data_IF_963133195802
#
_entry.id   IF_963133195802
#
_cell.length_a   1.000
_cell.length_b   1.000
_cell.length_c   1.000
_cell.angle_alpha   90.00
_cell.angle_beta   90.00
_cell.angle_gamma   90.00
#
_symmetry.space_group_name_H-M   'P 1'
#
loop_
_entity.id
_entity.type
_entity.pdbx_description
1 polymer ?
#
# COMPACT_ATOMS: atom_id res chain seq x y z
N UNK A 1 -5.66 13.59 5.35
CA UNK A 1 -6.22 12.31 4.72
C UNK A 1 -5.40 11.35 4.09
N UNK A 2 -5.28 9.75 4.10
CA UNK A 2 -4.94 8.73 3.67
C UNK A 2 -5.29 8.88 1.98
N UNK A 3 -4.29 8.57 1.15
CA UNK A 3 -4.75 8.70 -0.02
C UNK A 3 -4.93 7.16 -0.34
N UNK A 4 -6.07 7.25 -1.17
CA UNK A 4 -6.89 6.14 -1.56
C UNK A 4 -6.59 5.67 -2.86
N UNK A 5 -6.81 3.99 -3.03
CA UNK A 5 -6.75 3.18 -4.22
C UNK A 5 -8.21 3.18 -4.15
N UNK A 6 -9.02 2.69 -5.43
CA UNK A 6 -10.10 2.18 -5.27
C UNK A 6 -10.44 0.62 -6.71
N UNK A 7 -10.67 -0.11 -5.54
CA UNK A 7 -10.50 -1.60 -6.76
C UNK A 7 -12.34 -1.97 -7.56
N UNK A 8 -12.50 -1.20 -8.71
CA UNK A 8 -13.91 -1.62 -9.06
C UNK A 8 -14.53 -2.71 -10.26
N UNK A 9 -15.06 -3.29 -9.86
CA UNK A 9 -15.02 -4.47 -10.93
C UNK A 9 -16.10 -5.15 -10.43
N UNK A 10 -16.21 -6.56 -10.69
CA UNK A 10 -16.98 -7.62 -11.06
C UNK A 10 -16.70 -8.83 -9.13
N UNK A 11 -17.04 -9.78 -9.56
CA UNK A 11 -16.72 -11.08 -8.55
C UNK A 11 -15.18 -11.01 -8.40
N UNK A 12 -14.64 -11.58 -9.69
CA UNK A 12 -12.65 -11.42 -9.18
C UNK A 12 -12.14 -10.07 -8.51
N UNK A 13 -12.80 -8.90 -8.71
CA UNK A 13 -12.40 -7.78 -7.44
C UNK A 13 -13.55 -7.62 -6.37
N UNK A 14 -14.40 -7.87 -6.24
CA UNK A 14 -15.56 -9.06 -5.13
C UNK A 14 -14.20 -9.46 -3.98
N UNK A 15 -13.45 -10.92 -4.33
CA UNK A 15 -12.84 -11.48 -4.37
C UNK A 15 -11.61 -11.27 -3.81
N UNK A 16 -11.00 -10.34 -4.39
CA UNK A 16 -9.13 -9.81 -4.36
C UNK A 16 -8.94 -9.53 -2.99
N UNK A 17 -9.85 -9.68 -2.06
CA UNK A 17 -9.64 -9.31 -0.44
C UNK A 17 -9.56 -10.71 0.52
N UNK A 18 -9.49 -11.79 -0.46
CA UNK A 18 -8.95 -13.45 0.12
C UNK A 18 -7.50 -13.37 0.48
N UNK A 19 -7.72 -14.37 1.18
CA UNK A 19 -6.28 -14.76 1.38
C UNK A 19 -5.50 -15.26 0.44
N UNK A 20 -4.20 -14.72 0.03
CA UNK A 20 -3.04 -14.85 -0.53
C UNK A 20 -3.67 -13.90 -2.27
N UNK A 21 -4.35 -12.95 -2.17
CA UNK A 21 -5.07 -12.73 -3.46
C UNK A 21 -4.58 -11.13 -3.45
N UNK A 22 -4.69 -10.53 -4.72
CA UNK A 22 -4.48 -9.38 -5.13
C UNK A 22 -4.58 -7.74 -4.22
N UNK A 23 -6.02 -7.90 -3.67
CA UNK A 23 -6.13 -6.98 -3.65
C UNK A 23 -5.78 -6.81 -2.11
N UNK A 24 -6.00 -7.73 -1.35
CA UNK A 24 -5.26 -7.96 -0.02
C UNK A 24 -3.55 -7.87 0.37
N UNK A 25 -3.47 -8.50 -0.58
CA UNK A 25 -1.77 -8.24 -1.05
C UNK A 25 -1.59 -7.00 -1.41
N UNK A 26 -2.26 -6.26 -2.30
CA UNK A 26 -2.09 -4.79 -2.76
C UNK A 26 -2.08 -3.50 -1.34
N UNK A 27 -3.28 -4.05 -0.69
CA UNK A 27 -3.23 -3.28 0.64
C UNK A 27 -2.40 -3.43 1.29
N UNK A 28 -2.08 -4.44 1.61
CA UNK A 28 -0.63 -4.85 2.28
C UNK A 28 1.08 -3.76 1.70
N UNK A 29 1.13 -4.20 0.57
CA UNK A 29 2.29 -3.46 -0.02
C UNK A 29 1.76 -1.81 -0.13
N UNK A 30 0.83 -1.37 -0.18
CA UNK A 30 0.73 0.03 0.55
C UNK A 30 0.54 0.50 1.94
N UNK A 31 0.57 -1.03 3.11
CA UNK A 31 0.26 0.00 4.70
C UNK A 31 1.57 0.82 4.82
N UNK A 32 0.10 1.87 6.12
CA UNK A 32 0.87 3.29 6.18
C UNK A 32 0.92 4.19 5.19
N UNK A 33 0.51 3.68 3.92
CA UNK A 33 0.60 4.88 2.73
C UNK A 33 -0.75 5.32 2.24
N UNK A 34 -1.13 4.20 1.55
CA UNK A 34 -2.50 4.52 0.90
C UNK A 34 -3.51 3.09 1.23
N UNK A 35 -5.09 3.84 1.58
CA UNK A 35 -5.86 2.86 1.62
C UNK A 35 -6.58 2.57 0.25
N UNK A 36 -6.59 0.95 0.14
CA UNK A 36 -7.03 -0.08 -0.59
C UNK A 36 -8.59 -0.47 -0.42
N UNK A 37 -9.79 0.03 -1.31
CA UNK A 37 -10.61 -0.10 -1.12
C UNK A 37 -11.36 -0.80 -2.09
N UNK A 38 -12.32 -1.65 -1.58
CA UNK A 38 -12.55 -2.31 -2.61
C UNK A 38 -14.27 -2.09 -2.71
N UNK A 39 -14.88 -1.96 -4.20
CA UNK A 39 -16.12 -1.95 -5.02
C UNK A 39 -16.06 -3.27 -5.92
N UNK A 40 -15.63 -4.54 -5.70
CA UNK A 40 -15.98 -5.35 -6.60
C UNK A 40 -17.82 -5.91 -6.61
N UNK A 41 -18.65 -6.73 -7.20
CA UNK A 41 -19.58 -6.75 -7.48
C UNK A 41 -20.18 -7.72 -7.92
N UNK A 42 -19.84 -8.72 -7.56
CA UNK A 42 -20.28 -10.45 -8.11
C UNK A 42 -21.21 -10.75 -8.65
N UNK A 43 -21.37 -11.25 -10.40
CA UNK A 43 -21.84 -11.50 -10.86
C UNK A 43 -22.04 -10.17 -11.86
N UNK A 44 -22.14 -8.68 -11.56
CA UNK A 44 -22.25 -7.66 -12.57
C UNK A 44 -21.58 -7.60 -13.85
N UNK A 45 -22.49 -6.72 -14.96
CA UNK A 45 -21.54 -6.31 -15.68
C UNK A 45 -21.70 -4.86 -15.71
N UNK A 46 -21.05 -4.47 -17.14
CA UNK A 46 -20.59 -3.15 -17.09
C UNK A 46 -21.90 -1.99 -17.52
N UNK A 47 -23.14 -2.52 -17.53
CA UNK A 47 -24.05 -1.95 -17.97
C UNK A 47 -25.15 -1.93 -15.92
N UNK A 48 -24.61 -2.61 -15.58
CA UNK A 48 -25.33 -2.20 -14.22
C UNK A 48 -24.10 -1.68 -13.37
N UNK A 49 -23.32 -1.85 -13.52
CA UNK A 49 -21.67 -0.84 -12.80
C UNK A 49 -21.91 0.34 -12.95
N UNK A 50 -22.32 0.91 -14.20
CA UNK A 50 -22.34 2.10 -14.89
C UNK A 50 -24.08 2.72 -14.45
N UNK A 51 -24.54 2.04 -13.70
CA UNK A 51 -26.22 2.18 -13.50
C UNK A 51 -26.43 2.69 -11.88
N UNK A 52 -25.77 2.00 -11.01
CA UNK A 52 -25.20 1.99 -9.73
C UNK A 52 -23.93 3.17 -9.32
N UNK A 53 -23.14 3.51 -10.52
CA UNK A 53 -22.11 4.08 -10.29
C UNK A 53 -21.89 5.61 -9.36
N UNK A 54 -23.27 5.97 -9.18
CA UNK A 54 -23.42 7.29 -8.22
C UNK A 54 -23.37 6.45 -6.88
N UNK A 55 -24.11 5.46 -6.70
CA UNK A 55 -23.90 4.98 -5.37
C UNK A 55 -22.73 4.22 -4.94
N UNK A 56 -21.85 3.37 -5.37
CA UNK A 56 -20.80 3.45 -5.40
C UNK A 56 -19.96 4.59 -5.49
N UNK A 57 -19.66 5.05 -6.09
CA UNK A 57 -18.91 6.90 -5.56
C UNK A 57 -19.90 7.67 -5.22
N UNK A 58 -20.57 8.03 -3.76
CA UNK A 58 -21.06 9.09 -3.53
C UNK A 58 -20.80 10.60 -3.53
N UNK A 59 -21.22 11.62 -4.36
CA UNK A 59 -20.55 12.78 -3.85
C UNK A 59 -20.27 12.89 -2.59
N UNK A 60 -19.50 13.44 -2.11
CA UNK A 60 -18.91 13.89 -0.91
C UNK A 60 -18.23 12.49 0.45
N UNK A 61 -17.13 13.08 0.72
CA UNK A 61 -16.74 12.95 1.32
C UNK A 61 -15.67 13.99 1.47
N UNK A 62 -15.21 15.30 2.51
CA UNK A 62 -14.15 15.93 2.34
C UNK A 62 -12.91 14.98 2.37
N UNK A 63 -12.06 14.57 1.11
CA UNK A 63 -10.90 13.94 0.94
C UNK A 63 -10.66 14.39 -0.72
N UNK A 64 -9.34 14.38 -1.14
CA UNK A 64 -8.91 14.94 -2.04
C UNK A 64 -9.36 14.02 -2.76
N UNK A 65 -8.75 13.82 -4.77
CA UNK A 65 -8.42 12.77 -5.40
C UNK A 65 -8.24 11.48 -5.29
N UNK A 66 -8.67 9.98 -5.11
CA UNK A 66 -7.80 8.86 -5.06
C UNK A 66 -6.27 8.89 -5.90
N UNK A 67 -5.28 8.12 -5.24
CA UNK A 67 -4.34 8.24 -6.30
C UNK A 67 -4.79 6.91 -7.58
N UNK A 68 -5.78 6.36 -7.31
CA UNK A 68 -5.74 5.80 -9.12
C UNK A 68 -7.20 4.67 -8.46
N UNK A 69 -7.91 4.53 -9.23
CA UNK A 69 -9.26 3.67 -9.55
C UNK A 69 -8.68 2.69 -10.64
N UNK A 70 -9.05 1.22 -10.39
CA UNK A 70 -8.59 0.15 -11.57
C UNK A 70 -10.12 -0.15 -11.76
N UNK A 71 -10.66 -0.49 -12.99
CA UNK A 71 -11.63 -1.17 -13.51
C UNK A 71 -11.15 -1.74 -14.31
N UNK A 72 -12.01 -3.51 -13.73
CA UNK A 72 -11.53 -4.87 -14.13
C UNK A 72 -13.25 -5.45 -13.98
N UNK A 73 -13.66 -4.84 -15.19
CA UNK A 73 -14.70 -5.73 -15.64
C UNK A 73 -14.72 -6.51 -17.02
N UNK A 74 -16.18 -7.34 -17.75
CA UNK A 74 -16.16 -7.78 -19.08
C UNK A 74 -15.97 -9.58 -19.08
N UNK A 75 -15.76 -10.06 -17.99
CA UNK A 75 -15.56 -11.51 -17.32
C UNK A 75 -17.34 -11.84 -17.72
N UNK A 76 -18.23 -10.97 -16.91
CA UNK A 76 -19.81 -11.01 -17.37
C UNK A 76 -19.83 -11.03 -18.29
N UNK A 77 -20.02 -9.18 -19.09
CA UNK A 77 -20.05 -8.61 -20.14
C UNK A 77 -20.25 -10.21 -21.14
N UNK A 78 -19.06 -10.48 -21.46
CA UNK A 78 -18.52 -11.55 -22.37
C UNK A 78 -19.60 -13.44 -22.21
N UNK A 79 -20.75 -13.16 -21.57
CA UNK A 79 -21.90 -14.07 -21.53
C UNK A 79 -22.16 -14.20 -23.07
N UNK A 80 -21.88 -15.16 -23.25
CA UNK A 80 -22.42 -15.59 -25.08
C UNK A 80 -24.51 -15.22 -24.76
N UNK A 81 -24.72 -14.54 -25.98
CA UNK A 81 -26.24 -14.17 -25.77
C UNK A 81 -27.47 -15.63 -25.83
N UNK A 82 -26.65 -16.35 -26.41
CA UNK A 82 -27.44 -17.99 -26.48
C UNK A 82 -26.97 -19.06 -25.59
N UNK A 83 -26.53 -18.80 -24.46
CA UNK A 83 -26.17 -19.82 -23.48
C UNK A 83 -26.79 -19.75 -22.18
N UNK A 84 -26.91 -20.33 -21.20
CA UNK A 84 -27.79 -20.03 -20.28
C UNK A 84 -27.34 -19.13 -19.06
N UNK A 85 -26.36 -18.75 -19.38
CA UNK A 85 -26.12 -17.60 -18.46
C UNK A 85 -26.27 -15.86 -19.29
N UNK A 86 -26.68 -15.79 -20.81
CA UNK A 86 -27.01 -14.87 -21.60
C UNK A 86 -27.78 -13.39 -20.78
N UNK A 87 -28.06 -13.51 -19.41
CA UNK A 87 -28.92 -12.24 -18.53
C UNK A 87 -27.60 -11.41 -18.60
N UNK A 88 -26.01 -12.03 -18.21
CA UNK A 88 -24.87 -10.55 -18.20
C UNK A 88 -24.44 -10.33 -19.01
N UNK A 89 -25.13 -11.08 -20.52
CA UNK A 89 -24.42 -10.38 -22.11
C UNK A 89 -24.63 -8.89 -21.94
N UNK A 90 -23.31 -8.46 -22.42
CA UNK A 90 -23.48 -6.85 -22.99
C UNK A 90 -23.06 -6.64 -24.09
N UNK A 91 -23.34 -6.52 -25.16
CA UNK A 91 -23.11 -6.57 -26.60
C UNK A 91 -21.47 -5.72 -26.86
N UNK A 92 -20.53 -6.11 -27.41
CA UNK A 92 -19.44 -5.40 -27.88
C UNK A 92 -19.17 -3.98 -27.45
N UNK A 93 -20.23 -3.16 -28.85
CA UNK A 93 -20.33 -2.02 -28.73
C UNK A 93 -20.87 -1.12 -27.48
N UNK A 94 -21.73 -1.65 -26.53
CA UNK A 94 -22.38 -1.30 -25.71
C UNK A 94 -21.60 -1.58 -24.31
N UNK A 95 -20.11 -2.33 -23.96
CA UNK A 95 -19.57 -3.03 -23.51
C UNK A 95 -18.03 -1.74 -23.36
N UNK A 96 -17.99 -1.44 -24.38
CA UNK A 96 -16.81 -0.17 -24.92
C UNK A 96 -17.65 0.97 -24.14
N UNK A 97 -18.81 1.25 -24.41
CA UNK A 97 -19.38 2.61 -24.72
C UNK A 97 -19.19 2.84 -23.15
N UNK A 98 -19.83 1.61 -21.83
CA UNK A 98 -20.00 1.56 -20.90
C UNK A 98 -18.76 1.93 -20.01
N UNK A 99 -17.60 1.22 -20.29
CA UNK A 99 -16.41 1.36 -20.31
C UNK A 99 -15.99 3.21 -20.24
N UNK A 100 -15.82 3.54 -21.67
CA UNK A 100 -15.84 5.47 -21.23
C UNK A 100 -16.42 6.07 -20.75
N UNK A 101 -17.39 5.65 -20.70
CA UNK A 101 -18.88 6.21 -19.41
C UNK A 101 -18.29 6.31 -17.78
N UNK A 102 -17.54 4.91 -17.56
CA UNK A 102 -16.72 4.80 -16.47
C UNK A 102 -16.08 5.60 -16.43
N UNK A 103 -15.34 5.74 -17.11
CA UNK A 103 -13.86 6.48 -17.14
C UNK A 103 -14.42 8.05 -17.13
N UNK A 104 -15.35 8.41 -18.27
CA UNK A 104 -15.20 9.81 -17.73
C UNK A 104 -16.26 10.45 -16.66
N UNK A 105 -17.26 9.30 -16.07
CA UNK A 105 -17.37 9.10 -14.98
C UNK A 105 -16.05 9.62 -13.60
N UNK A 106 -15.39 8.92 -13.67
CA UNK A 106 -14.49 8.84 -12.25
C UNK A 106 -13.79 9.84 -13.35
N UNK A 107 -13.53 10.54 -13.99
CA UNK A 107 -12.58 11.61 -14.46
C UNK A 107 -12.92 12.67 -13.71
N UNK A 108 -14.49 13.15 -14.53
CA UNK A 108 -15.41 14.05 -14.15
C UNK A 108 -15.43 14.42 -12.15
N UNK A 109 -15.22 13.33 -11.62
CA UNK A 109 -15.41 13.89 -10.10
C UNK A 109 -14.10 13.50 -9.69
N UNK A 110 -12.81 13.07 -9.96
CA UNK A 110 -11.70 13.51 -9.51
C UNK A 110 -10.89 13.44 -10.57
N UNK A 111 -10.60 14.39 -11.17
CA UNK A 111 -9.51 14.90 -12.45
C UNK A 111 -8.05 14.36 -12.61
N UNK A 112 -7.94 14.44 -11.41
CA UNK A 112 -6.47 13.84 -10.93
C UNK A 112 -6.29 12.40 -10.95
N UNK A 113 -6.98 11.75 -10.78
CA UNK A 113 -7.44 10.42 -10.46
C UNK A 113 -6.55 9.14 -11.79
N UNK A 114 -5.74 8.64 -11.54
CA UNK A 114 -5.23 7.46 -12.58
C UNK A 114 -6.15 6.59 -12.75
N UNK A 115 -6.75 6.16 -13.56
CA UNK A 115 -7.28 4.92 -14.25
C UNK A 115 -7.23 4.11 -14.88
N UNK A 116 -6.92 2.86 -14.22
CA UNK A 116 -6.08 1.71 -14.73
C UNK A 116 -7.53 0.88 -15.47
N UNK A 117 -7.47 0.21 -16.76
CA UNK A 117 -8.00 -0.36 -17.12
C UNK A 117 -7.55 -2.39 -16.93
N UNK A 118 -8.21 -3.05 -16.53
CA UNK A 118 -7.85 -4.76 -16.68
C UNK A 118 -8.72 -5.00 -17.46
N UNK A 119 -7.69 -6.19 -18.56
CA UNK A 119 -9.07 -6.58 -19.29
C UNK A 119 -9.91 -7.74 -18.72
N UNK A 120 -10.62 -8.69 -18.35
CA UNK A 120 -10.84 -9.94 -18.26
C UNK A 120 -10.24 -11.31 -18.76
N UNK A 121 -10.20 -12.20 -17.56
CA UNK A 121 -9.21 -12.88 -17.79
C UNK A 121 -9.55 -14.20 -19.16
N UNK A 122 -8.35 -14.83 -19.24
CA UNK A 122 -9.22 -16.13 -20.23
C UNK A 122 -9.96 -16.96 -19.62
N UNK A 123 -10.79 -17.78 -20.14
CA UNK A 123 -12.05 -18.26 -20.10
C UNK A 123 -11.70 -19.72 -19.83
N UNK A 124 -11.11 -21.12 -19.23
CA UNK A 124 -11.94 -21.89 -19.45
C UNK A 124 -12.75 -23.04 -19.57
N UNK A 125 -13.54 -23.24 -21.02
CA UNK A 125 -14.75 -23.89 -20.94
C UNK A 125 -14.63 -24.70 -20.64
N UNK A 126 -13.91 -25.75 -21.00
CA UNK A 126 -13.90 -27.34 -19.97
C UNK A 126 -14.29 -27.06 -18.73
N UNK A 127 -13.66 -26.50 -17.46
CA UNK A 127 -14.00 -26.15 -16.40
C UNK A 127 -15.59 -25.46 -16.31
N UNK A 128 -15.60 -24.62 -16.80
CA UNK A 128 -17.16 -23.63 -17.48
C UNK A 128 -18.04 -24.70 -17.34
N UNK A 129 -17.84 -25.53 -17.99
CA UNK A 129 -18.68 -26.61 -18.53
C UNK A 129 -19.16 -27.51 -16.94
N UNK A 130 -17.88 -27.88 -15.91
CA UNK A 130 -17.91 -28.65 -14.77
C UNK A 130 -18.28 -28.42 -14.00
N UNK A 131 -17.90 -26.82 -13.55
CA UNK A 131 -18.54 -26.20 -12.54
C UNK A 131 -19.15 -25.01 -12.28
N UNK A 132 -20.31 -25.04 -13.13
CA UNK A 132 -21.32 -23.32 -13.56
C UNK A 132 -21.77 -22.93 -12.84
N UNK A 133 -21.93 -21.69 -12.70
CA UNK A 133 -22.04 -20.56 -11.36
C UNK A 133 -23.42 -21.04 -10.85
N UNK A 134 -24.30 -21.45 -11.90
CA UNK A 134 -25.87 -21.59 -11.62
C UNK A 134 -26.05 -23.31 -12.53
N UNK A 135 -27.15 -24.39 -12.33
CA UNK A 135 -27.22 -25.42 -13.04
C UNK A 135 -27.62 -25.24 -14.47
N UNK A 136 -26.66 -25.91 -15.18
CA UNK A 136 -26.42 -25.18 -16.85
C UNK A 136 -26.67 -26.75 -17.08
N UNK A 137 -28.24 -26.87 -17.87
CA UNK A 137 -28.55 -28.10 -18.36
C UNK A 137 -28.06 -27.83 -20.27
N UNK A 138 -27.53 -27.03 -20.55
CA UNK A 138 -27.88 -27.28 -21.82
C UNK A 138 -26.41 -27.72 -22.23
N UNK A 139 -25.57 -28.50 -20.99
CA UNK A 139 -23.68 -28.59 -20.80
C UNK A 139 -23.32 -27.76 -22.12
N UNK A 140 -22.88 -26.67 -22.25
CA UNK A 140 -22.13 -26.15 -23.06
C UNK A 140 -21.58 -24.37 -22.26
N UNK A 141 -20.77 -24.63 -22.28
CA UNK A 141 -20.15 -23.28 -21.50
C UNK A 141 -20.90 -22.03 -21.94
N UNK A 142 -20.94 -21.39 -20.89
CA UNK A 142 -22.10 -19.23 -20.84
C UNK A 142 -21.16 -18.59 -21.05
N UNK A 143 -19.71 -18.87 -21.50
CA UNK A 143 -18.68 -18.28 -21.89
C UNK A 143 -17.48 -18.76 -22.85
N UNK A 144 -16.88 -18.15 -23.76
CA UNK A 144 -15.93 -18.68 -24.50
C UNK A 144 -14.44 -18.00 -24.66
N UNK A 145 -13.45 -18.48 -24.49
CA UNK A 145 -12.15 -17.86 -24.20
C UNK A 145 -12.11 -16.89 -25.73
N UNK A 146 -12.61 -17.17 -26.68
CA UNK A 146 -12.45 -16.56 -27.95
C UNK A 146 -13.52 -14.92 -27.46
N UNK A 147 -14.48 -15.53 -27.24
CA UNK A 147 -15.44 -14.30 -26.65
C UNK A 147 -14.98 -13.60 -25.96
N UNK A 148 -13.96 -13.74 -24.60
CA UNK A 148 -13.37 -13.11 -23.56
C UNK A 148 -12.34 -12.06 -24.19
N UNK A 149 -11.60 -13.09 -25.50
CA UNK A 149 -10.45 -12.17 -26.03
C UNK A 149 -10.97 -10.95 -26.62
N UNK A 150 -12.40 -10.86 -27.65
CA UNK A 150 -13.25 -10.11 -28.38
C UNK A 150 -13.40 -8.77 -27.21
N UNK A 151 -14.07 -8.99 -25.37
CA UNK A 151 -14.15 -8.27 -24.93
C UNK A 151 -12.43 -7.39 -24.24
N UNK A 152 -11.57 -8.37 -24.28
CA UNK A 152 -10.28 -7.71 -24.24
C UNK A 152 -9.48 -7.30 -24.89
N UNK A 153 -10.02 -6.78 -26.43
CA UNK A 153 -9.35 -5.94 -27.50
C UNK A 153 -10.46 -5.07 -27.15
N UNK A 154 -11.87 -5.02 -27.04
CA UNK A 154 -12.45 -3.60 -26.90
C UNK A 154 -12.16 -2.82 -25.46
N UNK A 155 -11.77 -3.48 -24.06
CA UNK A 155 -11.21 -3.27 -23.16
C UNK A 155 -9.90 -1.97 -23.39
N UNK A 156 -8.83 -2.72 -24.40
CA UNK A 156 -7.67 -2.34 -24.49
C UNK A 156 -7.82 -1.29 -25.73
N UNK A 157 -9.08 -1.02 -25.97
CA UNK A 157 -9.47 -0.04 -27.02
C UNK A 157 -10.20 1.22 -26.32
N UNK A 158 -11.41 0.90 -25.33
CA UNK A 158 -11.99 2.16 -24.83
C UNK A 158 -10.35 2.55 -23.72
N UNK A 159 -9.67 2.02 -23.49
CA UNK A 159 -8.64 2.60 -22.44
C UNK A 159 -7.39 3.77 -23.43
N UNK A 160 -7.59 3.00 -25.00
CA UNK A 160 -6.60 3.48 -25.74
C UNK A 160 -7.33 5.10 -25.71
N UNK A 161 -8.90 4.82 -26.62
CA UNK A 161 -9.73 6.22 -26.64
C UNK A 161 -9.47 6.98 -25.53
N UNK A 162 -9.87 6.31 -24.22
CA UNK A 162 -9.31 7.28 -22.79
C UNK A 162 -8.46 7.96 -22.75
N UNK A 163 -6.84 7.82 -23.61
CA UNK A 163 -5.79 8.36 -22.95
C UNK A 163 -5.45 7.17 -21.68
N UNK A 164 -5.84 6.28 -21.48
CA UNK A 164 -5.80 5.63 -19.77
C UNK A 164 -5.13 4.53 -20.44
N UNK A 165 -4.06 4.00 -19.17
CA UNK A 165 -3.21 2.84 -18.82
C UNK A 165 -4.26 1.22 -18.83
N UNK A 166 -4.27 0.37 -19.55
CA UNK A 166 -4.39 -0.77 -19.73
C UNK A 166 -3.38 -2.01 -19.07
N UNK A 167 -4.00 -3.00 -18.33
CA UNK A 167 -3.31 -4.49 -18.30
C UNK A 167 -3.83 -5.19 -19.13
N UNK A 168 -3.44 -5.79 -20.35
CA UNK A 168 -4.25 -7.37 -20.61
C UNK A 168 -3.94 -8.39 -20.08
N UNK A 169 -4.68 -8.67 -18.91
CA UNK A 169 -3.80 -10.09 -18.12
C UNK A 169 -4.74 -11.19 -19.32
N UNK A 170 -6.08 -10.92 -20.16
CA UNK A 170 -6.42 -12.33 -21.00
C UNK A 170 -5.16 -13.00 -21.62
N UNK A 171 -4.08 -11.48 -22.74
CA UNK A 171 -2.80 -12.35 -23.03
C UNK A 171 -2.36 -12.33 -22.18
N UNK A 172 -1.83 -11.81 -21.28
CA UNK A 172 -0.82 -12.02 -20.24
C UNK A 172 -0.56 -13.86 -19.32
N UNK A 173 -1.93 -14.04 -18.84
CA UNK A 173 -1.93 -15.23 -18.25
C UNK A 173 -1.28 -16.34 -19.56
N UNK A 174 -2.13 -16.41 -20.80
CA UNK A 174 -2.22 -17.15 -21.95
C UNK A 174 -0.24 -17.45 -22.45
N UNK A 175 0.51 -16.47 -22.04
CA UNK A 175 1.79 -16.89 -22.22
C UNK A 175 2.53 -17.80 -22.04
N UNK A 176 1.32 -18.39 -20.53
CA UNK A 176 1.97 -19.66 -20.29
C UNK A 176 0.94 -21.09 -20.66
N UNK A 177 1.46 -21.84 -21.22
CA UNK A 177 0.69 -23.05 -22.17
C UNK A 177 -0.14 -23.88 -21.02
N UNK A 178 -0.34 -23.88 -19.79
CA UNK A 178 -1.06 -24.53 -18.84
C UNK A 178 -1.55 -23.25 -18.03
N UNK A 179 -2.23 -21.97 -18.56
CA UNK A 179 -2.89 -20.81 -17.78
C UNK A 179 -4.04 -21.28 -17.26
N UNK A 180 -4.83 -22.45 -18.18
CA UNK A 180 -6.23 -22.95 -17.43
C UNK A 180 -6.19 -23.41 -16.16
N UNK A 181 -5.64 -24.50 -16.30
CA UNK A 181 -5.33 -24.87 -14.99
C UNK A 181 -4.22 -24.39 -13.73
N UNK A 182 -3.57 -23.73 -13.77
CA UNK A 182 -2.81 -22.84 -12.83
C UNK A 182 -3.19 -21.14 -12.70
N UNK A 183 -3.89 -20.76 -13.10
CA UNK A 183 -4.47 -19.39 -13.29
C UNK A 183 -5.68 -19.39 -12.98
N UNK A 184 -6.14 -20.46 -13.28
CA UNK A 184 -8.28 -20.09 -12.89
C UNK A 184 -8.34 -21.29 -11.66
N UNK A 185 -9.59 -21.10 -10.94
CA UNK A 185 -10.07 -22.19 -10.04
C UNK A 185 -11.17 -23.18 -10.73
N UNK A 186 -12.29 -22.27 -11.11
CA UNK A 186 -13.55 -22.93 -11.98
C UNK A 186 -13.45 -22.36 -13.39
N UNK A 187 -12.57 -22.10 -14.03
CA UNK A 187 -12.91 -21.87 -15.40
C UNK A 187 -12.89 -20.32 -15.50
N UNK A 188 -12.86 -19.64 -14.34
CA UNK A 188 -13.13 -17.79 -14.88
C UNK A 188 -12.67 -17.45 -13.30
N UNK A 189 -12.83 -17.58 -12.20
CA UNK A 189 -12.16 -16.94 -10.88
C UNK A 189 -10.69 -17.69 -10.88
N UNK A 190 -9.80 -16.21 -10.45
CA UNK A 190 -8.54 -16.30 -10.41
C UNK A 190 -7.67 -17.16 -8.58
N UNK A 191 -7.29 -18.33 -9.57
CA UNK A 191 -6.04 -19.04 -8.57
C UNK A 191 -5.24 -17.83 -7.47
N UNK A 192 -4.48 -18.41 -6.94
CA UNK A 192 -3.35 -17.67 -6.35
C UNK A 192 -2.37 -17.39 -7.09
N UNK A 193 -2.78 -17.99 -8.29
CA UNK A 193 -1.03 -17.51 -9.20
C UNK A 193 -1.52 -16.54 -10.01
N UNK A 194 -2.98 -16.14 -10.48
CA UNK A 194 -3.67 -15.72 -11.24
C UNK A 194 -3.98 -14.58 -10.59
N UNK A 195 -4.20 -14.33 -9.73
CA UNK A 195 -4.34 -12.95 -8.53
C UNK A 195 -2.65 -12.51 -8.41
N UNK A 196 -1.52 -13.30 -8.83
CA UNK A 196 -0.39 -13.03 -8.30
C UNK A 196 -0.29 -11.89 -9.80
N UNK A 197 -0.36 -12.48 -11.13
CA UNK A 197 -0.19 -11.72 -12.42
C UNK A 197 -0.69 -10.47 -12.23
N UNK A 198 -2.21 -10.57 -11.79
CA UNK A 198 -2.87 -9.27 -11.46
C UNK A 198 -1.86 -8.03 -10.26
N UNK A 199 -2.04 -8.63 -9.58
CA UNK A 199 -1.13 -8.08 -8.23
C UNK A 199 0.53 -6.88 -9.17
N UNK A 200 1.44 -7.72 -9.63
CA UNK A 200 2.15 -7.95 -9.76
C UNK A 200 1.95 -6.62 -11.16
N UNK A 201 1.14 -6.78 -12.05
CA UNK A 201 0.55 -5.77 -13.23
C UNK A 201 0.27 -4.87 -12.64
N UNK A 202 -0.22 -4.80 -11.68
CA UNK A 202 -1.23 -3.68 -11.06
C UNK A 202 -0.14 -2.51 -10.45
N UNK A 203 0.85 -2.87 -9.77
CA UNK A 203 2.38 -2.69 -9.14
C UNK A 203 3.13 -1.92 -9.92
N UNK A 204 3.02 -2.72 -11.40
CA UNK A 204 3.96 -2.17 -12.21
C UNK A 204 3.54 -0.86 -12.97
N UNK A 205 2.17 -1.03 -13.17
CA UNK A 205 1.64 0.10 -13.80
C UNK A 205 1.25 1.30 -12.61
N UNK A 206 0.91 1.20 -11.74
CA UNK A 206 1.24 2.07 -10.16
C UNK A 206 2.23 2.83 -10.37
N UNK A 207 3.90 2.06 -10.23
CA UNK A 207 4.81 2.82 -10.64
C UNK A 207 5.29 3.09 -11.38
N UNK A 208 5.26 3.07 -12.79
CA UNK A 208 4.95 3.99 -13.90
C UNK A 208 4.15 5.16 -14.09
N UNK A 209 3.53 5.21 -13.19
CA UNK A 209 2.56 6.69 -12.89
C UNK A 209 3.23 7.51 -11.65
N UNK A 210 4.44 6.75 -10.90
CA UNK A 210 4.96 7.49 -10.03
C UNK A 210 4.05 7.04 -8.66
N UNK A 211 3.21 6.10 -8.41
CA UNK A 211 2.53 5.59 -7.82
C UNK A 211 3.14 4.77 -7.04
N UNK A 212 3.86 5.02 -5.59
CA UNK A 212 5.09 3.50 -5.48
C UNK A 212 5.15 4.04 -3.58
N UNK A 213 5.62 2.76 -3.25
CA UNK A 213 6.29 2.89 -1.84
C UNK A 213 7.17 3.96 -1.58
N UNK A 214 8.10 4.39 -2.51
CA UNK A 214 9.27 4.87 -2.14
C UNK A 214 8.90 6.76 -2.33
N UNK A 215 7.71 6.85 -2.85
CA UNK A 215 7.44 8.13 -3.40
C UNK A 215 6.25 8.42 -2.75
N UNK A 216 5.45 7.76 -1.48
CA UNK A 216 4.23 7.98 -0.95
C UNK A 216 4.95 8.45 0.63
N UNK A 217 4.83 9.26 1.07
CA UNK A 217 4.62 9.59 2.39
C UNK A 217 3.96 8.87 3.53
N UNK A 218 4.73 8.26 4.93
CA UNK A 218 4.02 7.67 5.95
C UNK A 218 2.94 8.27 6.15
N UNK A 219 1.88 7.63 6.44
CA UNK A 219 0.48 8.45 7.06
C UNK A 219 1.08 9.15 8.50
N UNK A 220 1.68 9.02 9.11
CA UNK A 220 2.70 9.46 10.44
C UNK A 220 3.57 9.27 10.56
N UNK A 221 4.33 9.79 11.69
CA UNK A 221 5.79 9.49 11.73
C UNK A 221 6.14 8.19 12.20
N UNK A 222 7.21 7.49 11.65
CA UNK A 222 7.85 5.84 12.03
C UNK A 222 8.18 6.42 13.45
N UNK A 223 8.37 4.89 13.98
CA UNK A 223 8.58 4.82 15.21
C UNK A 223 10.10 5.36 15.44
N UNK A 224 10.72 5.11 14.25
CA UNK A 224 11.99 5.57 14.14
C UNK A 224 12.18 7.10 14.22
N UNK A 225 11.16 7.92 13.65
CA UNK A 225 11.00 9.62 13.63
C UNK A 225 10.30 9.68 15.05
N UNK A 226 9.50 8.82 15.70
CA UNK A 226 9.03 9.77 17.00
C UNK A 226 10.29 9.34 17.94
N UNK A 227 11.35 8.67 18.16
CA UNK A 227 12.27 7.83 18.97
C UNK A 227 13.21 8.40 18.65
N UNK A 228 13.63 9.10 17.69
CA UNK A 228 14.32 10.36 17.49
C UNK A 228 14.51 11.42 18.14
N UNK A 229 13.26 11.73 18.14
CA UNK A 229 12.61 13.04 18.93
C UNK A 229 12.13 12.86 20.45
N UNK A 230 11.84 11.56 20.73
CA UNK A 230 12.00 11.77 22.32
C UNK A 230 13.06 11.73 22.73
N UNK A 231 13.94 10.95 22.44
CA UNK A 231 15.53 10.67 22.57
C UNK A 231 15.81 11.87 22.70
N UNK A 232 16.34 13.19 21.95
CA UNK A 232 16.33 14.73 21.84
C UNK A 232 15.67 15.37 23.28
N UNK A 233 14.26 15.24 23.21
CA UNK A 233 13.31 15.87 23.74
C UNK A 233 13.96 15.50 25.33
N UNK A 234 14.06 13.94 25.19
CA UNK A 234 15.05 13.62 26.91
C UNK A 234 16.15 14.02 26.84
N UNK A 235 17.15 14.20 25.82
CA UNK A 235 18.62 14.75 26.55
C UNK A 235 18.09 16.62 26.75
N UNK A 236 17.51 17.13 26.26
CA UNK A 236 17.04 18.27 26.16
C UNK A 236 16.43 18.62 27.65
N UNK A 237 15.76 17.36 28.25
CA UNK A 237 15.02 17.30 29.67
C UNK A 237 16.40 17.45 30.95
N UNK A 238 17.19 16.79 29.97
CA UNK A 238 18.93 16.62 31.14
C UNK A 238 19.64 18.26 31.50
N UNK A 239 18.85 18.78 30.50
CA UNK A 239 19.72 20.01 30.18
C UNK A 239 19.24 21.11 31.41
N UNK A 240 18.25 21.29 31.89
CA UNK A 240 16.87 21.78 32.49
C UNK A 240 17.01 20.95 34.48
N UNK A 241 17.51 21.61 34.98
CA UNK A 241 17.39 21.46 36.74
C UNK A 241 16.04 22.22 37.11
N UNK A 242 15.13 21.55 37.92
CA UNK A 242 14.30 22.43 38.22
C UNK A 242 15.06 22.35 39.81
N UNK A 243 14.79 23.78 40.58
CA UNK A 243 15.61 24.26 41.71
C UNK A 243 15.06 23.67 43.22
N UNK A 244 15.92 22.59 43.42
CA UNK A 244 14.91 21.72 44.20
C UNK A 244 15.65 20.63 45.20
N UNK A 245 16.33 19.68 44.12
CA UNK A 245 17.00 18.47 44.18
C UNK A 245 18.27 18.36 44.53
N UNK A 246 18.09 17.95 45.80
CA UNK A 246 19.93 17.50 46.78
C UNK A 246 20.39 16.40 45.63
N UNK A 247 21.59 17.14 45.30
CA UNK A 247 22.24 15.92 44.24
C UNK A 247 21.69 14.71 43.69
N UNK A 248 21.35 15.49 41.90
CA UNK A 248 20.61 14.11 41.63
C UNK A 248 21.78 13.34 40.86
N UNK A 249 22.31 12.40 41.31
CA UNK A 249 23.15 11.55 39.88
C UNK A 249 21.87 11.21 38.76
N UNK A 250 21.87 11.33 37.80
CA UNK A 250 21.39 11.54 36.41
C UNK A 250 21.98 9.38 36.22
N UNK A 251 20.69 9.08 36.57
CA UNK A 251 20.95 7.02 36.82
C UNK A 251 21.44 6.68 35.68
N UNK A 252 20.72 7.45 34.48
CA UNK A 252 21.15 6.84 33.14
C UNK A 252 22.57 7.34 32.30
N UNK A 253 22.88 8.26 32.66
CA UNK A 253 24.42 8.42 32.08
C UNK A 253 25.77 8.30 33.00
N UNK A 254 25.36 8.68 34.30
CA UNK A 254 26.09 8.45 35.28
C UNK A 254 27.24 10.12 35.57
N UNK A 255 26.43 10.73 34.74
CA UNK A 255 27.48 11.97 34.97
C UNK A 255 27.55 12.30 35.93
N UNK A 256 28.49 13.75 36.55
CA UNK A 256 27.92 14.19 37.96
C UNK A 256 27.81 15.93 37.60
N UNK A 257 26.89 16.16 38.39
CA UNK A 257 27.05 18.07 38.41
C UNK A 257 27.37 18.84 39.18
N UNK A 258 27.70 19.76 39.45
CA UNK A 258 28.36 20.65 39.94
C UNK A 258 27.85 21.53 41.01
N UNK A 259 27.56 21.72 41.86
CA UNK A 259 26.70 22.29 43.32
C UNK A 259 27.17 23.69 42.83
N UNK A 260 27.27 25.01 42.56
CA UNK A 260 27.16 26.19 42.89
C UNK A 260 25.94 27.10 43.15
N UNK A 261 25.93 27.54 44.31
CA UNK A 261 25.51 28.65 44.84
C UNK A 261 23.62 27.86 45.16
N UNK A 262 23.56 27.04 45.79
CA UNK A 262 21.99 26.62 45.72
C UNK A 262 21.63 25.98 44.60
N UNK A 263 21.99 26.01 43.05
CA UNK A 263 22.16 25.19 42.03
C UNK A 263 22.78 24.67 41.01
N UNK A 264 22.37 23.14 40.53
CA UNK A 264 23.17 22.56 39.70
C UNK A 264 23.10 22.53 38.66
N UNK A 265 24.63 22.60 38.09
CA UNK A 265 25.43 23.07 36.60
C UNK A 265 25.28 21.77 36.13
N UNK A 266 25.52 21.79 34.92
CA UNK A 266 26.33 20.86 34.40
C UNK A 266 27.96 21.83 33.50
N UNK A 267 29.14 21.22 33.99
CA UNK A 267 30.08 21.86 33.07
C UNK A 267 29.89 22.68 31.93
N UNK A 268 30.11 23.79 31.22
CA UNK A 268 30.43 24.48 30.27
C UNK A 268 30.73 23.30 28.72
N UNK A 269 31.55 22.72 29.22
CA UNK A 269 31.85 21.51 27.95
C UNK A 269 31.10 20.40 27.69
N UNK A 270 30.05 19.70 29.00
CA UNK A 270 29.32 18.57 29.07
C UNK A 270 27.95 19.36 28.33
N UNK A 271 27.35 20.66 28.50
CA UNK A 271 26.41 21.65 27.78
C UNK A 271 26.58 21.32 26.56
N UNK A 272 27.91 22.15 26.15
CA UNK A 272 28.03 22.47 24.32
C UNK A 272 27.68 21.01 24.08
N UNK A 273 28.68 19.64 24.70
CA UNK A 273 28.37 18.09 23.87
C UNK A 273 26.86 17.39 24.02
N UNK A 274 26.26 17.73 25.08
CA UNK A 274 24.57 17.15 25.23
C UNK A 274 23.61 18.54 24.32
N UNK A 275 24.04 19.84 23.87
CA UNK A 275 23.51 20.38 23.46
C UNK A 275 23.59 20.16 21.47
N UNK A 276 24.98 19.40 21.46
CA UNK A 276 25.20 19.20 20.05
C UNK A 276 24.31 17.91 19.87
N UNK A 277 24.65 16.83 20.77
CA UNK A 277 24.01 15.72 20.55
C UNK A 277 22.43 15.85 20.43
N UNK A 278 21.78 16.87 20.60
CA UNK A 278 20.26 17.49 21.21
C UNK A 278 20.12 17.89 19.36
N UNK A 279 20.65 17.94 18.51
CA UNK A 279 20.41 18.88 17.39
C UNK A 279 20.49 17.51 16.72
N UNK A 280 20.88 16.30 16.68
CA UNK A 280 20.24 15.36 16.08
C UNK A 280 21.48 14.50 15.41
N UNK A 281 21.72 13.19 14.27
CA UNK A 281 22.76 12.90 14.17
C UNK A 281 23.91 13.28 13.27
N UNK A 282 22.96 14.13 12.65
CA UNK A 282 23.68 15.08 11.35
C UNK A 282 24.96 15.97 12.24
N UNK A 283 24.20 16.27 13.15
CA UNK A 283 24.72 17.39 14.28
C UNK A 283 25.96 17.54 14.97
N UNK A 284 26.01 15.86 15.05
CA UNK A 284 26.54 15.47 16.17
C UNK A 284 27.45 14.37 16.25
N UNK A 285 27.24 13.79 14.78
CA UNK A 285 28.42 13.23 14.16
C UNK A 285 28.44 11.32 14.90
N UNK A 286 27.30 11.09 15.81
CA UNK A 286 26.56 10.15 16.65
C UNK A 286 25.65 9.45 15.85
N UNK A 287 26.04 8.59 15.54
CA UNK A 287 24.88 7.49 14.00
C UNK A 287 25.04 6.35 14.81
N UNK A 288 25.16 6.01 15.96
CA UNK A 288 25.42 4.58 16.48
C UNK A 288 25.19 4.68 17.56
N UNK A 289 24.65 3.52 18.62
CA UNK A 289 24.70 3.22 20.22
C UNK A 289 26.52 3.16 20.39
N UNK A 290 27.13 2.50 19.52
CA UNK A 290 29.12 2.84 19.68
C UNK A 290 29.01 3.97 19.84
N UNK A 291 29.17 5.12 18.60
CA UNK A 291 29.49 6.10 19.28
C UNK A 291 29.09 6.92 19.82
N UNK A 292 27.59 6.86 20.67
CA UNK A 292 27.42 7.43 21.68
C UNK A 292 27.70 7.11 23.10
N UNK A 293 27.93 5.61 23.15
CA UNK A 293 28.75 5.07 24.01
C UNK A 293 30.24 6.34 24.32
N UNK A 294 30.94 5.84 23.33
CA UNK A 294 32.08 6.73 22.91
C UNK A 294 32.12 8.09 22.96
N UNK A 295 30.99 9.04 23.05
CA UNK A 295 30.67 10.69 23.20
C UNK A 295 30.38 10.86 24.72
N UNK A 296 29.72 9.25 24.99
CA UNK A 296 29.01 9.44 26.82
C UNK A 296 30.59 8.87 27.86
N UNK A 297 31.41 8.71 27.03
CA UNK A 297 32.88 7.92 27.60
C UNK A 297 33.60 9.76 27.78
N UNK A 298 34.17 9.91 26.44
CA UNK A 298 34.59 11.53 26.33
C UNK A 298 33.94 12.38 27.49
N UNK A 299 32.90 12.60 27.80
CA UNK A 299 32.00 13.49 28.32
C UNK A 299 32.66 13.14 30.19
N UNK A 300 32.50 12.19 30.60
CA UNK A 300 32.83 11.50 31.87
C UNK A 300 34.44 11.34 31.79
N UNK A 301 35.35 11.09 31.17
CA UNK A 301 36.72 11.49 31.23
C UNK A 301 36.94 13.22 31.22
N UNK A 302 36.47 13.64 30.72
CA UNK A 302 36.63 15.47 31.20
C UNK A 302 36.02 15.88 32.58
N UNK A 303 35.36 15.13 33.26
CA UNK A 303 34.66 15.34 34.38
C UNK A 303 35.81 14.59 35.18
N UNK A 304 36.93 13.91 35.32
CA UNK A 304 37.26 12.57 36.01
C UNK A 304 36.58 11.47 36.33
N UNK A 305 35.59 11.22 35.54
CA UNK A 305 34.91 10.34 36.27
C UNK A 305 35.67 9.15 35.91
N UNK A 306 35.09 7.68 36.90
CA UNK A 306 35.77 6.35 35.94
C UNK A 306 34.74 5.72 34.98
N UNK A 307 35.68 5.42 34.13
CA UNK A 307 35.04 4.74 32.60
C UNK A 307 33.65 3.87 33.14
N UNK A 308 32.80 3.92 32.29
CA UNK A 308 32.02 3.19 31.97
C UNK A 308 32.18 1.13 32.16
N UNK A 309 31.20 0.45 32.61
CA UNK A 309 31.39 -1.09 32.58
C UNK A 309 31.21 -1.58 31.14
N UNK A 310 32.20 -2.05 30.19
CA UNK A 310 31.85 -2.50 29.44
C UNK A 310 30.85 -3.06 28.79
N UNK A 311 29.82 -3.59 29.62
CA UNK A 311 28.40 -3.76 29.37
C UNK A 311 27.74 -2.60 28.84
N UNK A 312 28.02 -1.44 29.40
CA UNK A 312 27.15 -0.05 29.20
C UNK A 312 27.63 0.15 27.79
N UNK A 313 28.59 0.25 27.05
CA UNK A 313 28.37 0.25 25.44
C UNK A 313 27.14 -0.75 24.72
N UNK A 314 27.28 -1.93 25.30
CA UNK A 314 26.09 -2.71 24.44
C UNK A 314 24.85 -2.63 24.77
N UNK A 315 24.63 -1.82 26.23
CA UNK A 315 22.77 -1.17 26.66
C UNK A 315 23.36 -0.17 25.76
N UNK A 316 23.92 0.84 25.29
CA UNK A 316 23.88 2.03 24.41
C UNK A 316 22.77 1.53 22.94
N UNK A 317 24.18 0.48 22.83
CA UNK A 317 23.67 -0.28 21.04
C UNK A 317 22.47 -0.80 21.45
N UNK A 318 21.84 -1.28 22.15
CA UNK A 318 20.49 -2.52 22.37
C UNK A 318 19.78 -0.73 22.47
N UNK A 319 19.45 0.14 22.92
CA UNK A 319 19.27 0.83 23.41
C UNK A 319 18.42 2.04 21.86
N UNK A 320 19.31 2.44 21.62
CA UNK A 320 19.55 3.24 19.94
C UNK A 320 19.51 2.62 18.63
N UNK A 321 20.52 1.46 18.46
CA UNK A 321 20.61 0.58 17.31
C UNK A 321 19.03 -0.85 17.39
N UNK A 322 18.52 -0.68 18.41
CA UNK A 322 17.33 -1.87 18.17
C UNK A 322 16.03 -1.45 18.81
N UNK A 323 16.18 0.23 19.03
CA UNK A 323 14.81 0.61 19.50
C UNK A 323 14.68 1.98 18.86
N UNK A 324 15.29 2.61 17.21
CA UNK A 324 15.67 3.44 16.67
C UNK A 324 15.62 3.15 15.47
#
# INVERSE_FOLDING_TARGET
MVPKIYLFGDSITEQSFQNGYWGAALANHFVGKADVVVRGFSGYNTRWALKEIDRVFPEAEHGGDPLAVTVFFGANDACLPDRYAFFQHVPLPEYKQNLTAIFAFIKKRWPSTLVVFITPPPIDEEARILKPYVDNPSGLPERTNEAAGLYAEQCLAAAAECGAPAIDIWKKMQENPSWEKEFLNDGLHLSEKGNKIVLDSVIEKLGEANINIDTLKPQLPTFDDIMEFVFFRWIESQLVFPLGSQEGKCDVISLKCLLRSSALFWPPPIVVALKNLAKGPDASNVHSGELFAVAIASMRDSLGLPDLHSSASLGFSLFFDEVS
#
